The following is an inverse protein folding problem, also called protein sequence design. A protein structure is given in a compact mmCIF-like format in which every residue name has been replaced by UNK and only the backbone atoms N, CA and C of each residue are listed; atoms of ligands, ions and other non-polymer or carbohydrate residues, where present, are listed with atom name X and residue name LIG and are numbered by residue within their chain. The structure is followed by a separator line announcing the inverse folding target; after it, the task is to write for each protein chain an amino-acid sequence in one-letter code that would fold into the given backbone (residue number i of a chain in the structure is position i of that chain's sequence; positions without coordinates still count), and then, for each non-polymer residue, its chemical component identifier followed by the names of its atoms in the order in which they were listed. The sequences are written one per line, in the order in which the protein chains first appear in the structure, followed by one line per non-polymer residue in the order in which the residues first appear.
data_IF_766481248305
#
_entry.id   IF_766481248305
#
_cell.length_a   1.000
_cell.length_b   1.000
_cell.length_c   1.000
_cell.angle_alpha   90.00
_cell.angle_beta   90.00
_cell.angle_gamma   90.00
#
_symmetry.space_group_name_H-M   'P 1'
#
loop_
_entity.id
_entity.type
_entity.pdbx_description
1 polymer ?
#
# COMPACT_ATOMS: atom_id res chain seq x y z
N UNK A 1 -30.44 -9.63 1.24
CA UNK A 1 -29.94 -8.66 0.82
C UNK A 1 -30.68 -7.70 -0.12
N UNK A 2 -30.88 -5.92 -0.06
CA UNK A 2 -31.79 -5.48 -0.93
C UNK A 2 -30.85 -5.29 -2.19
N UNK A 3 -31.98 -5.09 -3.10
CA UNK A 3 -31.83 -5.14 -4.67
C UNK A 3 -31.01 -4.16 -4.88
N UNK A 4 -31.29 -2.78 -4.04
CA UNK A 4 -30.30 -1.50 -3.67
C UNK A 4 -28.89 -1.59 -4.13
N UNK A 5 -28.55 -2.59 -2.21
CA UNK A 5 -27.74 -2.81 -2.02
C UNK A 5 -26.99 -3.41 -3.15
N UNK A 6 -27.20 -4.26 -3.75
CA UNK A 6 -26.49 -5.33 -5.14
C UNK A 6 -25.96 -4.54 -5.54
N UNK A 7 -27.08 -3.19 -6.46
CA UNK A 7 -26.81 -2.20 -7.55
C UNK A 7 -25.89 -1.64 -7.00
N UNK A 8 -25.39 -1.05 -5.50
CA UNK A 8 -24.34 -0.17 -5.25
C UNK A 8 -22.90 -1.24 -5.14
N UNK A 9 -22.94 -2.16 -4.69
CA UNK A 9 -21.84 -3.01 -4.77
C UNK A 9 -21.58 -3.44 -6.28
N UNK A 10 -22.54 -3.97 -7.34
CA UNK A 10 -22.12 -3.69 -8.89
C UNK A 10 -21.66 -3.07 -9.35
N UNK A 11 -21.99 -1.61 -8.77
CA UNK A 11 -21.39 -0.71 -9.33
C UNK A 11 -19.88 0.13 -9.10
N UNK A 12 -19.39 -0.24 -7.70
CA UNK A 12 -18.24 -0.34 -7.16
C UNK A 12 -17.76 -1.59 -7.61
N UNK A 13 -17.68 -2.88 -7.80
CA UNK A 13 -17.01 -3.85 -8.03
C UNK A 13 -17.07 -4.00 -9.77
N UNK A 14 -17.79 -3.67 -10.13
CA UNK A 14 -17.72 -3.12 -11.87
C UNK A 14 -18.37 -4.16 -12.18
N UNK A 15 -19.21 -5.44 -11.76
CA UNK A 15 -19.55 -6.71 -11.64
C UNK A 15 -20.91 -6.44 -12.70
N UNK A 16 -21.31 -7.16 -13.52
CA UNK A 16 -22.35 -7.02 -14.62
C UNK A 16 -23.24 -7.96 -14.12
N UNK A 17 -23.43 -8.94 -13.31
CA UNK A 17 -23.79 -9.83 -12.53
C UNK A 17 -23.66 -10.26 -11.40
N UNK A 18 -24.50 -10.85 -10.90
CA UNK A 18 -24.38 -11.16 -9.15
C UNK A 18 -23.77 -12.20 -8.74
N UNK A 19 -23.62 -13.10 -9.57
CA UNK A 19 -22.52 -14.20 -9.77
C UNK A 19 -21.18 -13.75 -9.51
N UNK A 20 -20.82 -12.67 -10.16
CA UNK A 20 -19.48 -11.83 -10.13
C UNK A 20 -19.13 -11.40 -9.04
N UNK A 21 -20.20 -10.52 -8.49
CA UNK A 21 -20.27 -10.29 -7.15
C UNK A 21 -19.80 -10.91 -5.68
N UNK A 22 -20.56 -12.12 -5.68
CA UNK A 22 -19.83 -13.17 -4.97
C UNK A 22 -18.95 -13.55 -5.10
N UNK A 23 -18.30 -14.01 -6.48
CA UNK A 23 -16.77 -14.49 -6.84
C UNK A 23 -15.70 -13.20 -6.10
N UNK A 24 -16.17 -12.21 -6.56
CA UNK A 24 -14.99 -11.17 -5.78
C UNK A 24 -15.26 -10.66 -4.70
N UNK A 25 -16.15 -10.91 -4.31
CA UNK A 25 -16.18 -11.09 -2.31
C UNK A 25 -15.13 -12.34 -1.82
N UNK A 26 -15.32 -13.32 -2.16
CA UNK A 26 -14.72 -14.25 -2.09
C UNK A 26 -13.62 -14.02 -2.49
N UNK A 27 -13.09 -13.91 -3.77
CA UNK A 27 -11.54 -13.49 -4.23
C UNK A 27 -10.84 -12.26 -2.34
N UNK A 28 -11.43 -11.42 -2.55
CA UNK A 28 -11.40 -10.35 -1.53
C UNK A 28 -11.28 -10.63 -0.28
N UNK A 29 -12.32 -11.59 0.18
CA UNK A 29 -11.45 -12.21 1.57
C UNK A 29 -10.41 -13.11 1.35
N UNK A 30 -10.33 -14.31 0.77
CA UNK A 30 -9.11 -15.16 0.46
C UNK A 30 -7.78 -14.10 0.42
N UNK A 31 -7.65 -12.97 -0.44
CA UNK A 31 -6.62 -12.09 -0.67
C UNK A 31 -5.90 -11.64 0.88
N UNK A 32 -7.65 -11.10 1.59
CA UNK A 32 -6.85 -10.13 2.75
C UNK A 32 -6.52 -11.35 3.83
N UNK A 33 -7.04 -12.19 3.83
CA UNK A 33 -6.62 -13.35 5.01
C UNK A 33 -5.18 -14.48 4.41
N UNK A 34 -5.28 -14.17 3.27
CA UNK A 34 -3.78 -14.69 3.08
C UNK A 34 -2.45 -13.94 3.21
N UNK A 35 -2.68 -12.63 3.00
CA UNK A 35 -2.04 -11.75 3.07
C UNK A 35 -1.59 -11.34 4.39
N UNK A 36 -2.60 -11.07 5.33
CA UNK A 36 -3.04 -10.66 6.60
C UNK A 36 -1.89 -12.40 7.79
N UNK A 37 -2.07 -13.14 7.25
CA UNK A 37 -1.93 -14.71 7.87
C UNK A 37 -0.08 -14.31 7.45
N UNK A 38 0.41 -14.44 5.86
CA UNK A 38 1.51 -14.17 5.67
C UNK A 38 2.46 -13.54 6.55
N UNK A 39 1.62 -11.96 6.84
CA UNK A 39 2.17 -10.67 7.57
C UNK A 39 2.55 -11.19 8.82
N UNK A 40 0.98 -11.72 9.34
CA UNK A 40 1.23 -12.24 11.37
C UNK A 40 2.83 -13.01 11.39
N UNK A 41 2.62 -14.20 10.06
CA UNK A 41 3.78 -15.67 10.59
C UNK A 41 4.86 -14.45 9.95
N UNK A 42 5.36 -13.28 9.54
CA UNK A 42 6.50 -12.91 8.97
C UNK A 42 6.74 -11.86 10.63
N UNK A 43 5.91 -11.00 10.83
CA UNK A 43 6.14 -10.23 12.32
C UNK A 43 6.47 -10.98 13.34
N UNK A 44 5.89 -12.02 13.50
CA UNK A 44 6.25 -13.32 14.76
C UNK A 44 7.45 -13.28 14.68
N UNK A 45 8.05 -14.34 13.23
CA UNK A 45 9.35 -14.47 12.74
C UNK A 45 10.24 -13.19 13.61
N UNK A 46 10.33 -12.22 13.13
CA UNK A 46 10.73 -10.84 13.01
C UNK A 46 10.80 -10.33 14.80
N UNK A 47 10.06 -11.27 15.63
CA UNK A 47 9.94 -10.42 17.25
C UNK A 47 10.57 -11.95 17.75
N UNK A 48 11.20 -12.80 17.05
CA UNK A 48 12.02 -14.09 18.02
C UNK A 48 12.94 -13.66 18.81
N UNK A 49 13.89 -13.08 18.44
CA UNK A 49 14.72 -12.26 19.43
C UNK A 49 14.26 -10.99 20.88
N UNK A 50 12.96 -10.68 20.26
CA UNK A 50 12.40 -9.39 21.45
C UNK A 50 11.96 -10.85 22.86
N UNK A 51 12.24 -10.43 23.89
CA UNK A 51 12.03 -11.28 25.33
C UNK A 51 10.11 -10.88 25.61
N UNK A 52 9.50 -11.48 25.15
CA UNK A 52 8.48 -11.41 24.96
C UNK A 52 7.42 -12.87 25.16
N UNK A 53 6.58 -13.10 26.10
CA UNK A 53 5.69 -13.91 26.17
C UNK A 53 5.11 -14.73 24.94
N UNK A 54 5.26 -16.31 25.06
CA UNK A 54 4.34 -16.67 23.61
C UNK A 54 3.00 -16.04 22.76
N UNK A 55 2.31 -15.81 24.12
CA UNK A 55 0.53 -15.56 24.24
C UNK A 55 0.59 -13.80 23.32
N UNK A 56 1.84 -13.26 24.08
CA UNK A 56 2.00 -11.94 23.32
C UNK A 56 2.23 -11.28 22.08
N UNK A 57 3.40 -12.42 22.12
CA UNK A 57 4.47 -12.38 20.31
C UNK A 57 3.27 -12.55 19.83
N UNK A 58 2.55 -13.51 20.08
CA UNK A 58 1.30 -14.24 19.05
C UNK A 58 -0.11 -13.20 19.07
N UNK A 59 -0.35 -12.27 19.61
CA UNK A 59 -0.97 -11.20 19.60
C UNK A 59 -0.70 -10.15 19.12
N UNK A 60 0.87 -10.11 19.57
CA UNK A 60 1.19 -8.61 19.10
C UNK A 60 1.24 -9.14 17.41
N UNK A 61 1.36 -10.05 16.86
CA UNK A 61 2.01 -10.20 15.42
C UNK A 61 0.46 -10.52 14.47
N UNK A 62 -0.77 -11.08 15.25
CA UNK A 62 -1.80 -11.03 14.31
C UNK A 62 -2.37 -9.15 14.25
N UNK A 63 -2.39 -8.73 15.77
CA UNK A 63 -2.93 -7.20 15.85
C UNK A 63 -2.31 -6.45 14.92
N UNK A 64 -0.62 -6.71 14.77
CA UNK A 64 -0.21 -5.26 13.78
C UNK A 64 -0.33 -5.66 12.49
N UNK A 65 -0.44 -7.34 11.79
CA UNK A 65 -0.69 -7.76 10.90
C UNK A 65 -2.21 -7.20 10.07
N UNK A 66 -3.22 -6.96 11.18
CA UNK A 66 -4.52 -6.88 10.77
C UNK A 66 -4.45 -4.81 10.58
N UNK A 67 -3.81 -4.28 11.41
CA UNK A 67 -3.60 -3.20 11.90
C UNK A 67 -2.92 -2.39 10.44
N UNK A 68 -2.08 -3.16 10.40
CA UNK A 68 -0.88 -2.40 9.05
C UNK A 68 -1.82 -2.91 7.64
N UNK A 69 -2.54 -3.99 7.24
CA UNK A 69 -3.20 -4.10 6.44
C UNK A 69 -4.17 -3.42 6.24
N UNK A 70 -5.09 -2.77 7.16
CA UNK A 70 -6.11 -2.34 7.59
C UNK A 70 -6.30 -0.69 7.41
N UNK A 71 -4.82 -0.66 7.28
CA UNK A 71 -4.17 0.75 7.61
C UNK A 71 -4.76 1.65 8.78
N UNK A 72 -5.26 0.98 9.92
CA UNK A 72 -5.78 1.48 10.70
C UNK A 72 -4.98 2.36 11.67
N UNK A 73 -3.80 2.17 11.73
CA UNK A 73 -2.39 3.01 12.81
C UNK A 73 -2.53 2.79 14.01
N UNK A 74 -3.42 1.42 14.24
CA UNK A 74 -3.45 1.29 16.01
C UNK A 74 -2.29 -0.05 16.03
N UNK A 75 -1.29 0.53 17.55
CA UNK A 75 -0.62 -0.56 18.07
C UNK A 75 -0.65 -1.11 19.37
N UNK A 76 -0.58 -2.06 19.90
CA UNK A 76 -0.61 -2.36 21.07
C UNK A 76 1.19 -2.09 22.19
N UNK A 77 1.35 -1.34 21.74
CA UNK A 77 2.81 -0.69 21.82
C UNK A 77 2.22 0.85 22.23
N UNK A 78 3.08 1.52 23.39
CA UNK A 78 2.46 3.08 24.11
C UNK A 78 2.86 3.57 22.82
N UNK A 79 4.38 3.78 22.50
CA UNK A 79 5.09 4.54 21.54
C UNK A 79 5.05 4.35 19.44
N UNK A 80 4.00 3.40 19.56
CA UNK A 80 4.02 2.26 18.33
C UNK A 80 4.89 1.83 18.21
N UNK A 81 6.07 1.71 17.06
CA UNK A 81 6.54 0.58 16.71
C UNK A 81 8.36 1.64 16.99
N UNK A 82 8.28 2.84 17.59
CA UNK A 82 9.15 3.62 18.02
C UNK A 82 9.74 3.19 19.52
N UNK A 83 8.90 2.15 19.91
CA UNK A 83 9.71 1.43 21.11
C UNK A 83 10.71 0.70 21.47
N UNK A 84 11.52 0.60 22.07
CA UNK A 84 13.03 0.56 23.00
C UNK A 84 13.33 -0.60 22.02
N UNK A 85 12.42 -1.66 22.28
CA UNK A 85 12.47 -3.06 22.01
C UNK A 85 12.34 -3.08 20.11
N UNK A 86 11.87 -2.41 19.77
CA UNK A 86 11.03 -2.43 18.29
C UNK A 86 11.72 -2.05 17.22
N UNK A 87 12.39 -0.52 17.64
CA UNK A 87 13.05 0.59 16.67
C UNK A 87 13.80 0.46 15.79
N UNK A 88 14.78 -0.33 16.01
CA UNK A 88 15.58 -1.14 15.16
C UNK A 88 15.84 -2.20 14.42
N UNK A 89 14.81 -3.31 14.79
CA UNK A 89 14.23 -3.97 14.19
C UNK A 89 13.33 -4.35 13.07
N UNK A 90 14.35 -3.97 12.05
CA UNK A 90 14.56 -4.15 10.23
C UNK A 90 13.79 -4.61 9.56
N UNK A 91 13.51 -5.89 9.85
CA UNK A 91 12.80 -7.29 9.79
C UNK A 91 11.00 -6.71 9.42
N UNK A 92 10.66 -6.32 10.81
CA UNK A 92 9.56 -6.01 11.42
C UNK A 92 9.14 -4.79 10.74
N UNK A 93 10.03 -3.88 10.84
CA UNK A 93 9.36 -2.72 10.32
C UNK A 93 9.42 -2.64 8.38
N UNK A 94 10.25 -3.62 7.84
CA UNK A 94 9.98 -3.94 6.13
C UNK A 94 8.50 -4.78 5.88
N UNK A 95 8.27 -5.57 7.12
CA UNK A 95 7.00 -6.11 6.69
C UNK A 95 6.06 -5.70 7.04
N UNK A 96 5.48 -4.73 8.31
CA UNK A 96 4.83 -3.69 8.51
C UNK A 96 4.43 -3.06 6.90
N UNK A 97 5.78 -2.22 6.92
CA UNK A 97 5.60 -1.52 5.50
C UNK A 97 5.03 -1.60 3.99
N UNK A 98 5.64 -3.41 4.09
CA UNK A 98 4.83 -3.89 2.99
C UNK A 98 3.97 -4.27 3.18
N UNK A 99 2.88 -4.72 3.77
CA UNK A 99 1.66 -5.27 4.27
C UNK A 99 0.65 -3.78 4.53
N UNK A 100 1.08 -2.57 5.25
CA UNK A 100 0.07 -1.77 4.64
C UNK A 100 0.11 -1.18 2.81
N UNK A 101 1.31 -0.90 2.24
CA UNK A 101 1.38 -0.86 1.09
C UNK A 101 0.70 -1.75 0.29
N UNK A 102 0.33 -2.74 0.65
CA UNK A 102 -0.44 -4.11 -0.26
C UNK A 102 -2.10 -3.63 0.23
N UNK A 103 -1.96 -3.62 1.40
CA UNK A 103 -3.80 -2.85 1.77
C UNK A 103 -4.11 -1.33 2.04
N UNK A 104 -3.08 -0.90 0.83
CA UNK A 104 -3.42 0.82 0.40
C UNK A 104 -3.26 0.78 -1.19
N UNK A 105 -3.01 -0.39 -1.32
CA UNK A 105 -3.55 -0.83 -2.90
C UNK A 105 -4.93 -1.43 -3.60
N UNK A 106 -5.23 -1.13 -4.38
CA UNK A 106 -7.23 -1.16 -4.84
C UNK A 106 -6.72 -3.08 -4.49
N UNK A 107 -7.30 -3.56 -4.19
CA UNK A 107 -7.88 -4.95 -4.05
C UNK A 107 -7.62 -5.67 -5.48
N UNK A 108 -8.48 -5.41 -6.72
CA UNK A 108 -8.06 -5.65 -7.88
C UNK A 108 -6.57 -5.58 -8.47
N UNK A 109 -5.95 -4.55 -8.20
CA UNK A 109 -4.54 -4.78 -8.49
C UNK A 109 -3.70 -5.79 -8.41
N UNK A 110 -3.89 -5.99 -6.94
CA UNK A 110 -3.25 -7.20 -6.15
C UNK A 110 -3.74 -8.55 -6.50
N UNK A 111 -4.84 -8.25 -6.88
CA UNK A 111 -5.16 -9.87 -7.22
C UNK A 111 -4.91 -10.22 -8.80
N UNK A 112 -4.85 -9.10 -9.53
CA UNK A 112 -3.97 -9.37 -10.76
C UNK A 112 -2.53 -9.39 -10.68
N UNK A 113 -1.97 -8.85 -9.75
CA UNK A 113 -0.35 -8.96 -9.53
C UNK A 113 -0.14 -10.78 -9.26
N UNK A 114 -1.08 -11.08 -8.05
CA UNK A 114 -0.66 -12.05 -7.77
C UNK A 114 -1.07 -13.53 -8.71
N UNK A 115 -2.46 -13.37 -9.32
CA UNK A 115 -2.91 -14.10 -10.87
C UNK A 115 -1.45 -13.92 -11.80
N UNK A 116 -0.83 -12.66 -12.07
CA UNK A 116 0.40 -12.78 -13.03
C UNK A 116 0.96 -13.43 -12.57
N UNK A 117 1.80 -13.48 -11.40
CA UNK A 117 3.05 -13.87 -10.61
C UNK A 117 2.56 -15.45 -10.38
N UNK A 118 1.50 -15.69 -9.99
CA UNK A 118 1.07 -17.27 -10.14
C UNK A 118 0.91 -17.89 -11.80
N UNK A 119 1.04 -17.28 -12.66
CA UNK A 119 0.62 -18.09 -13.97
C UNK A 119 2.40 -17.87 -14.27
N UNK A 120 3.21 -16.85 -13.80
CA UNK A 120 4.48 -16.63 -14.62
C UNK A 120 5.13 -18.28 -14.31
N UNK A 121 4.85 -18.38 -12.15
CA UNK A 121 5.34 -19.20 -11.67
C UNK A 121 5.02 -21.14 -12.67
N UNK A 122 3.77 -20.58 -12.69
CA UNK A 122 3.18 -22.15 -13.45
C UNK A 122 3.82 -22.27 -14.49
N UNK A 123 3.72 -20.99 -15.40
CA UNK A 123 4.79 -21.50 -16.42
C UNK A 123 6.63 -21.69 -16.58
N UNK A 124 6.94 -21.43 -15.78
CA UNK A 124 8.60 -21.80 -15.23
C UNK A 124 8.58 -22.80 -14.60
N UNK A 125 7.40 -23.40 -13.93
CA UNK A 125 7.43 -24.73 -13.48
C UNK A 125 6.79 -25.99 -14.35
N UNK A 126 6.01 -25.68 -15.26
CA UNK A 126 5.50 -26.56 -16.17
C UNK A 126 5.50 -25.91 -17.50
N UNK A 127 6.93 -25.96 -18.23
CA UNK A 127 6.58 -25.44 -19.39
C UNK A 127 5.88 -26.10 -20.72
N UNK A 128 5.75 -27.55 -20.47
CA UNK A 128 5.24 -27.96 -21.67
C UNK A 128 3.61 -28.31 -21.39
N UNK A 129 2.82 -27.56 -20.17
CA UNK A 129 1.71 -27.26 -20.72
C UNK A 129 1.17 -26.72 -21.21
N UNK A 130 -0.21 -26.84 -22.40
CA UNK A 130 -0.02 -25.78 -23.70
C UNK A 130 -1.11 -24.87 -23.11
N UNK A 131 -1.27 -24.49 -21.43
CA UNK A 131 -2.99 -24.21 -21.30
C UNK A 131 -2.01 -23.35 -20.64
N UNK A 132 -0.80 -22.72 -20.42
CA UNK A 132 -0.27 -21.81 -19.78
C UNK A 132 0.12 -20.76 -20.89
N UNK A 133 -0.32 -20.57 -21.82
CA UNK A 133 0.12 -19.24 -22.96
C UNK A 133 0.00 -18.16 -22.48
N UNK A 134 0.97 -16.74 -23.46
CA UNK A 134 0.57 -15.93 -23.01
C UNK A 134 -0.21 -14.81 -22.57
N UNK A 135 -0.64 -14.94 -21.48
CA UNK A 135 -1.93 -14.18 -20.68
C UNK A 135 -1.44 -12.41 -20.56
N UNK A 136 -2.20 -11.76 -21.53
CA UNK A 136 -1.77 -10.62 -21.76
C UNK A 136 -2.08 -9.69 -20.40
N UNK A 137 -1.05 -8.85 -19.92
CA UNK A 137 -1.34 -8.25 -18.84
C UNK A 137 -2.62 -6.96 -19.22
N UNK A 138 -3.87 -7.25 -18.50
CA UNK A 138 -4.75 -6.64 -18.63
C UNK A 138 -5.12 -5.43 -17.17
N UNK A 139 -4.14 -4.78 -17.08
CA UNK A 139 -4.18 -3.73 -16.09
C UNK A 139 -5.07 -2.90 -16.61
N UNK A 140 -6.53 -2.07 -15.72
CA UNK A 140 -7.22 -1.25 -16.22
C UNK A 140 -6.18 0.06 -16.54
N UNK A 141 -6.59 1.08 -17.05
CA UNK A 141 -5.85 2.45 -17.18
C UNK A 141 -6.22 3.11 -15.70
N UNK A 142 -7.14 2.82 -14.64
CA UNK A 142 -7.19 3.26 -13.29
C UNK A 142 -6.11 2.49 -12.61
N UNK A 143 -6.07 1.39 -12.89
CA UNK A 143 -5.03 1.11 -12.35
C UNK A 143 -3.27 0.85 -12.63
N UNK A 144 -2.92 1.28 -13.93
CA UNK A 144 -1.84 1.64 -14.38
C UNK A 144 -1.90 3.27 -13.24
N UNK A 145 -2.70 4.26 -13.56
CA UNK A 145 -2.67 5.25 -12.92
C UNK A 145 -2.63 5.14 -11.57
N UNK A 146 -3.18 4.56 -10.74
CA UNK A 146 -2.93 4.37 -9.30
C UNK A 146 -1.58 3.47 -8.70
N UNK A 147 -1.22 3.22 -9.78
CA UNK A 147 0.28 2.11 -9.93
C UNK A 147 1.21 3.53 -9.87
N UNK A 148 1.12 4.35 -11.08
CA UNK A 148 2.44 4.91 -11.54
C UNK A 148 2.30 6.25 -10.45
N UNK A 149 0.75 7.07 -9.53
CA UNK A 149 1.15 7.80 -9.08
C UNK A 149 1.36 7.55 -7.61
N UNK A 150 1.12 5.81 -7.16
CA UNK A 150 1.67 5.62 -5.83
C UNK A 150 3.18 5.47 -5.85
N UNK A 151 3.79 5.09 -6.89
CA UNK A 151 5.10 4.65 -6.82
C UNK A 151 6.05 6.39 -6.97
N UNK A 152 5.36 7.05 -7.91
CA UNK A 152 6.21 8.36 -7.57
C UNK A 152 6.18 9.04 -6.54
N UNK A 153 4.86 9.08 -5.79
CA UNK A 153 4.49 9.60 -4.53
C UNK A 153 5.46 9.26 -3.46
N UNK A 154 5.94 7.89 -3.74
CA UNK A 154 6.23 6.86 -2.74
C UNK A 154 8.22 7.01 -2.73
N UNK A 155 8.58 7.34 -4.12
CA UNK A 155 9.78 7.22 -4.50
C UNK A 155 10.37 9.18 -4.26
N UNK A 156 9.43 9.87 -4.40
CA UNK A 156 9.07 11.50 -4.20
C UNK A 156 9.53 11.37 -2.67
N UNK A 157 8.48 10.84 -1.73
CA UNK A 157 8.62 10.43 -0.27
C UNK A 157 9.92 10.46 0.32
N UNK A 158 10.33 8.98 -0.32
CA UNK A 158 11.07 8.39 0.05
C UNK A 158 12.53 8.97 -0.01
N UNK A 159 12.92 9.48 -1.09
CA UNK A 159 14.40 10.22 -1.49
C UNK A 159 14.55 11.71 -0.66
N UNK A 160 13.23 12.30 -0.06
CA UNK A 160 12.66 13.29 0.43
C UNK A 160 12.85 13.28 1.57
N UNK A 161 12.21 12.17 2.24
CA UNK A 161 13.07 11.89 4.07
C UNK A 161 14.70 11.78 3.75
N UNK A 162 15.12 10.95 3.10
CA UNK A 162 16.43 10.78 3.08
C UNK A 162 17.29 11.62 3.51
N UNK A 163 16.98 12.51 2.28
CA UNK A 163 17.58 14.13 1.50
C UNK A 163 17.55 15.19 3.68
N UNK A 164 16.79 14.82 3.86
CA UNK A 164 16.26 15.77 5.01
C UNK A 164 16.37 15.50 6.70
N UNK A 165 15.86 13.89 6.26
CA UNK A 165 16.90 13.54 7.75
C UNK A 165 17.58 12.39 7.85
N UNK A 166 18.33 12.72 7.21
CA UNK A 166 19.94 11.74 6.82
C UNK A 166 20.97 12.03 7.80
N UNK A 167 20.92 13.65 8.75
CA UNK A 167 21.19 13.83 10.07
C UNK A 167 20.19 14.01 11.30
N UNK A 168 18.98 14.14 10.71
CA UNK A 168 18.39 14.41 11.86
C UNK A 168 17.73 13.13 12.65
N UNK A 169 16.37 12.49 12.40
CA UNK A 169 15.99 11.30 13.08
C UNK A 169 16.49 10.28 12.60
N UNK A 170 17.14 9.89 11.75
CA UNK A 170 17.65 8.69 10.98
C UNK A 170 19.09 8.72 11.03
N UNK A 171 19.72 9.09 12.47
CA UNK A 171 21.45 9.39 13.17
C UNK A 171 21.32 8.36 14.36
N UNK A 172 19.84 8.23 14.50
CA UNK A 172 19.81 7.11 15.24
C UNK A 172 19.83 5.46 14.91
N UNK A 173 20.01 5.10 13.25
CA UNK A 173 20.49 4.26 13.11
C UNK A 173 21.73 3.96 12.66
N UNK A 174 22.70 3.18 13.69
CA UNK A 174 23.93 3.29 13.04
C UNK A 174 24.45 2.37 11.52
N UNK A 175 23.35 1.84 11.00
CA UNK A 175 23.93 1.09 10.14
C UNK A 175 23.05 1.70 8.86
N UNK A 176 23.72 1.85 7.61
CA UNK A 176 22.88 2.70 6.11
C UNK A 176 21.70 2.17 5.89
N UNK A 177 21.71 0.73 6.34
CA UNK A 177 20.26 -0.65 5.79
C UNK A 177 19.61 -0.20 7.01
N UNK A 178 19.87 0.27 7.92
CA UNK A 178 18.99 0.81 9.12
C UNK A 178 18.36 2.07 8.60
N UNK A 179 19.19 2.73 7.91
CA UNK A 179 18.76 3.94 7.72
C UNK A 179 17.58 4.65 6.71
N UNK A 180 17.89 3.42 5.55
CA UNK A 180 16.99 3.17 4.38
C UNK A 180 15.65 2.64 4.81
N UNK A 181 16.13 1.31 5.43
CA UNK A 181 14.60 1.09 6.36
C UNK A 181 13.68 1.47 6.62
N UNK A 182 14.14 2.36 7.76
CA UNK A 182 13.53 3.52 8.71
C UNK A 182 12.91 4.39 7.42
N UNK A 183 13.83 5.25 7.13
CA UNK A 183 13.44 6.10 5.95
C UNK A 183 12.37 5.65 4.59
N UNK A 184 12.39 4.65 4.17
CA UNK A 184 11.66 4.02 3.68
C UNK A 184 10.28 3.82 4.15
N UNK A 185 9.88 3.61 5.26
CA UNK A 185 8.68 3.29 6.46
C UNK A 185 8.39 4.68 6.76
N UNK A 186 9.28 5.56 7.14
CA UNK A 186 8.88 7.35 7.45
C UNK A 186 8.44 7.68 5.83
N UNK A 187 8.34 7.17 5.04
CA UNK A 187 7.90 7.97 3.83
C UNK A 187 6.71 7.19 3.37
N UNK A 188 6.67 5.85 3.99
CA UNK A 188 5.28 5.34 3.27
C UNK A 188 4.25 5.58 4.19
N UNK A 189 4.68 5.69 5.56
CA UNK A 189 3.32 5.82 6.73
C UNK A 189 2.21 6.62 6.76
N UNK A 190 2.48 8.38 6.26
CA UNK A 190 2.17 9.54 6.08
C UNK A 190 0.82 9.17 5.36
N UNK A 191 0.75 8.18 4.25
CA UNK A 191 -0.65 8.05 3.03
C UNK A 191 -1.65 7.48 3.96
N UNK A 192 -1.51 6.39 4.75
CA UNK A 192 -2.60 5.74 5.20
C UNK A 192 -2.58 5.32 6.34
N UNK A 193 -1.01 4.27 7.08
CA UNK A 193 -1.04 3.98 7.46
C UNK A 193 -1.13 4.39 8.88
N UNK A 194 -0.88 5.38 9.47
CA UNK A 194 -0.62 5.71 10.74
C UNK A 194 0.20 5.31 11.77
N UNK A 195 1.12 4.17 11.53
CA UNK A 195 2.19 3.53 12.44
C UNK A 195 3.35 4.29 12.07
N UNK A 196 4.08 4.95 13.51
CA UNK A 196 5.58 5.53 13.35
C UNK A 196 6.60 4.14 13.90
N UNK A 197 8.19 4.73 13.09
CA UNK A 197 8.97 3.90 13.71
C UNK A 197 9.94 5.17 14.20
N UNK A 198 10.12 6.38 14.30
CA UNK A 198 10.78 7.60 14.45
C UNK A 198 9.69 8.42 15.87
N UNK A 199 10.31 9.26 16.67
CA UNK A 199 10.11 10.10 17.23
C UNK A 199 9.89 11.51 15.91
N UNK A 200 8.16 11.56 16.00
CA UNK A 200 7.66 12.11 15.23
C UNK A 200 8.13 13.85 15.57
N UNK A 201 7.78 14.03 17.11
CA UNK A 201 8.61 15.72 17.56
C UNK A 201 9.61 15.50 17.15
N UNK A 202 10.77 15.40 16.63
CA UNK A 202 11.98 15.52 16.21
C UNK A 202 12.61 15.30 14.72
N UNK A 203 11.30 15.61 13.76
CA UNK A 203 11.09 15.64 12.63
C UNK A 203 11.52 17.16 11.95
N UNK A 204 12.22 17.41 11.07
CA UNK A 204 12.72 18.49 10.54
C UNK A 204 11.79 19.03 9.92
N UNK A 205 11.33 20.33 10.15
CA UNK A 205 10.13 21.37 9.45
C UNK A 205 9.74 21.18 8.08
N UNK A 206 10.64 20.39 7.00
CA UNK A 206 10.20 20.11 5.31
C UNK A 206 9.69 18.70 5.68
N UNK A 207 10.40 18.01 6.33
CA UNK A 207 9.83 16.15 6.32
C UNK A 207 8.26 16.57 6.93
N UNK A 208 7.84 17.24 7.97
CA UNK A 208 6.57 17.57 8.43
C UNK A 208 5.59 17.94 7.03
N UNK A 209 6.31 19.17 6.80
CA UNK A 209 5.53 19.73 5.69
C UNK A 209 5.14 19.08 4.60
N UNK A 210 5.72 18.21 3.58
CA UNK A 210 5.68 16.95 3.03
C UNK A 210 5.12 15.61 3.75
N UNK A 211 5.36 15.11 5.10
CA UNK A 211 4.40 14.50 5.51
C UNK A 211 2.94 15.30 5.67
N UNK A 212 2.43 15.82 6.36
CA UNK A 212 0.91 17.03 5.88
C UNK A 212 0.42 16.35 4.47
N UNK A 213 1.34 17.31 3.27
CA UNK A 213 0.96 16.96 1.86
C UNK A 213 0.64 15.63 1.63
N UNK A 214 1.36 14.52 2.07
CA UNK A 214 1.21 12.92 1.58
C UNK A 214 0.02 12.37 2.21
N UNK A 215 -0.08 12.75 3.65
CA UNK A 215 -1.30 12.92 4.24
C UNK A 215 -2.68 13.29 3.50
N UNK A 216 -2.95 13.93 2.44
CA UNK A 216 -3.78 14.44 1.78
C UNK A 216 -3.69 13.57 0.97
N UNK A 217 -3.15 13.18 0.07
CA UNK A 217 -2.87 12.27 -1.12
C UNK A 217 -3.11 10.67 -0.66
N UNK A 218 -4.00 9.92 -0.41
CA UNK A 218 -4.17 9.20 0.27
C UNK A 218 -4.18 7.67 -0.77
N UNK A 219 -4.86 6.31 -0.15
CA UNK A 219 -4.64 4.76 -1.23
C UNK A 219 -5.23 5.25 -2.23
N UNK A 220 -5.26 4.09 -3.17
CA UNK A 220 -6.08 3.23 -4.18
C UNK A 220 -7.63 3.77 -4.47
N UNK A 221 -8.42 4.11 -5.03
CA UNK A 221 -9.50 3.48 -4.97
C UNK A 221 -10.15 1.95 -4.56
N UNK A 222 -10.99 1.74 -3.75
CA UNK A 222 -11.35 0.81 -3.15
C UNK A 222 -10.45 -0.25 -2.64
N UNK A 223 -9.20 0.87 -1.78
CA UNK A 223 -8.61 0.17 -0.87
C UNK A 223 -8.71 -0.10 0.36
N UNK A 224 -7.98 -0.42 1.68
CA UNK A 224 -8.23 0.17 3.26
C UNK A 224 -7.87 1.51 3.46
N UNK A 225 -7.23 1.87 2.60
CA UNK A 225 -6.48 3.96 3.09
C UNK A 225 -7.48 4.90 2.56
N UNK A 226 -7.45 5.25 3.93
CA UNK A 226 -8.35 6.98 3.44
C UNK A 226 -7.73 8.46 2.40
N UNK A 227 -7.89 8.98 2.88
CA UNK A 227 -7.85 10.51 1.86
C UNK A 227 -8.02 10.91 0.22
N UNK A 228 -7.46 11.60 -0.17
CA UNK A 228 -7.94 11.60 -1.60
C UNK A 228 -7.33 10.60 -2.62
N UNK A 229 -8.60 10.22 -3.29
CA UNK A 229 -7.98 8.70 -4.46
C UNK A 229 -6.00 9.18 -5.12
N UNK A 230 -5.64 8.53 -5.07
CA UNK A 230 -4.77 8.32 -6.30
C UNK A 230 -4.92 8.67 -7.30
N UNK A 231 -6.06 7.82 -8.09
CA UNK A 231 -6.66 8.25 -9.19
C UNK A 231 -7.34 9.73 -9.44
N UNK A 232 -7.71 10.12 -8.39
CA UNK A 232 -8.28 11.82 -8.51
C UNK A 232 -7.16 12.53 -8.66
N UNK A 233 -6.86 12.70 -7.55
CA UNK A 233 -4.95 13.39 -7.33
C UNK A 233 -4.34 13.14 -8.87
N UNK A 234 -3.92 11.97 -9.41
CA UNK A 234 -3.27 11.89 -10.62
C UNK A 234 -4.15 12.47 -11.85
N UNK A 235 -5.59 12.56 -12.08
CA UNK A 235 -6.09 13.02 -12.88
C UNK A 235 -6.02 14.76 -13.02
N UNK A 236 -6.46 15.08 -11.66
CA UNK A 236 -6.19 16.83 -11.58
C UNK A 236 -4.79 17.22 -12.02
N UNK A 237 -3.69 16.70 -11.10
CA UNK A 237 -2.44 17.09 -12.18
C UNK A 237 -2.37 16.93 -13.18
N UNK A 238 -2.57 15.68 -13.96
CA UNK A 238 -2.53 15.80 -15.27
C UNK A 238 -3.52 16.47 -16.23
N UNK A 239 -4.50 17.37 -15.75
CA UNK A 239 -5.55 18.29 -15.97
C UNK A 239 -4.95 19.80 -15.97
N UNK A 240 -4.32 19.75 -14.65
CA UNK A 240 -3.68 21.23 -14.95
C UNK A 240 -2.48 21.40 -15.68
N UNK A 241 -1.54 20.36 -15.99
CA UNK A 241 -0.77 20.15 -17.02
C UNK A 241 -0.96 20.18 -18.32
N UNK A 242 -2.25 19.56 -18.56
CA UNK A 242 -2.94 19.52 -19.94
C UNK A 242 -3.09 20.47 -20.24
N UNK A 243 -4.04 21.57 -19.63
CA UNK A 243 -4.78 22.99 -19.75
C UNK A 243 -2.81 23.99 -19.63
N UNK A 244 -2.25 23.67 -18.86
CA UNK A 244 -0.85 24.24 -18.90
C UNK A 244 -0.11 24.72 -20.24
N UNK A 245 -0.15 23.58 -21.05
CA UNK A 245 0.26 23.21 -22.23
C UNK A 245 -0.57 23.38 -23.47
N UNK A 246 -1.64 24.34 -23.37
CA UNK A 246 -2.63 24.66 -24.23
C UNK A 246 -3.32 23.58 -24.77
N UNK A 247 -3.55 22.45 -24.02
CA UNK A 247 -4.50 20.98 -25.00
C UNK A 247 -5.68 20.92 -23.91
N UNK A 248 -7.34 21.27 -24.89
CA UNK A 248 -8.14 20.94 -24.61
C UNK A 248 -8.38 19.84 -23.91
N UNK A 249 -8.09 18.30 -24.11
CA UNK A 249 -8.79 17.25 -23.41
C UNK A 249 -7.11 16.19 -22.49
N UNK A 250 -7.60 15.89 -21.89
CA UNK A 250 -6.71 14.71 -21.27
C UNK A 250 -6.24 13.79 -21.89
N UNK A 251 -4.96 13.66 -22.00
CA UNK A 251 -4.66 12.12 -22.49
C UNK A 251 -3.68 11.33 -22.13
N UNK A 252 -4.24 10.29 -21.64
CA UNK A 252 -3.25 9.38 -20.63
C UNK A 252 -2.99 8.33 -21.36
N UNK A 253 -1.81 7.51 -21.17
CA UNK A 253 -1.24 6.52 -22.27
C UNK A 253 -2.06 6.38 -23.54
N UNK A 254 -2.14 7.36 -24.47
CA UNK A 254 -2.87 7.15 -25.78
C UNK A 254 -4.38 6.44 -25.70
N UNK A 255 -4.86 7.28 -24.63
CA UNK A 255 -6.74 7.12 -24.64
C UNK A 255 -7.21 8.37 -23.45
N UNK A 256 -7.88 9.29 -24.48
CA UNK A 256 -9.02 10.31 -23.89
C UNK A 256 -9.32 9.88 -22.70
N UNK A 257 -9.34 10.75 -21.55
CA UNK A 257 -10.36 10.71 -20.36
C UNK A 257 -11.41 11.23 -20.92
N UNK A 258 -12.70 10.62 -21.33
CA UNK A 258 -13.68 11.38 -21.09
C UNK A 258 -13.98 12.53 -19.71
N UNK A 259 -14.79 13.66 -20.38
CA UNK A 259 -14.54 14.47 -19.52
C UNK A 259 -16.34 14.23 -18.41
N UNK A 260 -16.25 13.41 -17.55
CA UNK A 260 -16.87 12.98 -17.05
C UNK A 260 -17.56 14.11 -15.56
N UNK A 261 -18.36 15.10 -16.46
CA UNK A 261 -18.77 16.61 -15.17
C UNK A 261 -19.32 15.63 -13.80
#
# INVERSE_FOLDING_TARGET
ISYQTQLQIGHVTSANRMSDVLKTLKVIFAVTFAVESVAAIAIYLSMLDVPMSIHRRIFFSVFHAISAFCNAGFSTMTDSLYELQLRFNYPLQMVVAVTFLFGGLWFSIVANVVEYLRHQLMRLLFPNRSRYGAKPWLLSINSRISLVTTLSLLVLAFVSVLVFEWQGTLTEHTSVIGKLVTGFFVAAAPRSSGINVVDMAQLAPPTVMLTIALMWVGAAPNSTGGGIKTTTFAVAVLNIVSLARGYSRIEVFRREIADIS
#
